data_IF_769207203069
#
_entry.id   IF_769207203069
#
_cell.length_a   1.000
_cell.length_b   1.000
_cell.length_c   1.000
_cell.angle_alpha   90.00
_cell.angle_beta   90.00
_cell.angle_gamma   90.00
#
_symmetry.space_group_name_H-M   'P 1'
#
loop_
_entity.id
_entity.type
_entity.pdbx_description
1 polymer ?
#
# COMPACT_ATOMS: atom_id res chain seq x y z
N UNK A 1 32.24 16.21 28.30
CA UNK A 1 32.77 15.53 26.98
C UNK A 1 32.65 13.83 27.35
N UNK A 2 31.77 13.13 26.85
CA UNK A 2 31.59 12.95 24.90
C UNK A 2 30.14 12.19 24.69
N UNK A 3 29.45 12.74 23.76
CA UNK A 3 28.19 12.36 23.29
C UNK A 3 28.64 11.25 22.71
N UNK A 4 27.07 10.48 22.36
CA UNK A 4 26.95 9.46 21.26
C UNK A 4 25.69 8.65 21.61
N UNK A 5 24.76 9.33 21.07
CA UNK A 5 24.22 9.34 19.94
C UNK A 5 22.57 7.93 20.29
N UNK A 6 21.74 8.56 20.35
CA UNK A 6 20.25 7.60 20.88
C UNK A 6 19.91 6.94 19.40
N UNK A 7 20.48 5.70 18.95
CA UNK A 7 19.86 4.51 18.61
C UNK A 7 18.94 4.05 18.84
N UNK A 8 17.79 4.02 18.84
CA UNK A 8 16.60 3.29 19.13
C UNK A 8 16.37 2.40 17.89
N UNK A 9 15.45 1.12 18.33
CA UNK A 9 16.32 -0.19 18.69
C UNK A 9 16.36 -1.31 17.48
N UNK A 10 17.36 -2.43 18.38
CA UNK A 10 17.36 -3.47 16.96
C UNK A 10 16.23 -3.56 16.41
N UNK A 11 15.80 -4.00 15.09
CA UNK A 11 14.59 -4.13 14.85
C UNK A 11 14.83 -5.93 14.70
N UNK A 12 14.31 -6.69 15.42
CA UNK A 12 13.98 -8.22 15.60
C UNK A 12 14.23 -8.67 14.41
N UNK A 13 15.83 -9.48 14.24
CA UNK A 13 15.50 -10.48 13.31
C UNK A 13 14.71 -11.49 13.90
N UNK A 14 13.34 -11.17 13.15
CA UNK A 14 12.33 -12.92 13.30
C UNK A 14 12.60 -13.50 11.58
N UNK A 15 12.73 -14.52 11.65
CA UNK A 15 13.11 -15.04 10.58
C UNK A 15 11.66 -15.86 9.68
N UNK A 16 11.31 -14.75 9.07
CA UNK A 16 10.18 -15.07 8.14
C UNK A 16 10.43 -15.69 7.09
N UNK A 17 10.95 -16.94 6.93
CA UNK A 17 10.31 -17.44 5.20
C UNK A 17 9.18 -16.77 4.79
N UNK A 18 9.95 -16.36 3.04
CA UNK A 18 8.57 -16.07 2.64
C UNK A 18 7.43 -17.23 2.41
N UNK A 19 6.45 -16.73 3.07
CA UNK A 19 5.14 -17.77 3.19
C UNK A 19 4.77 -17.39 1.79
N UNK A 20 5.09 -16.79 0.43
CA UNK A 20 4.12 -16.55 -0.33
C UNK A 20 5.38 -16.32 -1.38
N UNK A 21 4.76 -17.29 -2.03
CA UNK A 21 5.94 -17.87 -3.44
C UNK A 21 5.26 -16.76 -4.16
N UNK A 22 6.30 -15.82 -4.94
CA UNK A 22 6.16 -14.38 -6.22
C UNK A 22 6.55 -15.73 -7.24
N UNK A 23 5.92 -15.28 -8.60
CA UNK A 23 4.53 -13.81 -8.51
C UNK A 23 3.28 -14.65 -7.92
N UNK A 24 2.94 -13.33 -7.48
CA UNK A 24 1.24 -13.94 -6.96
C UNK A 24 0.57 -12.37 -7.11
N UNK A 25 -0.79 -12.73 -6.94
CA UNK A 25 -2.29 -11.56 -7.19
C UNK A 25 -2.20 -11.42 -5.82
N UNK A 26 -2.25 -10.03 -5.44
CA UNK A 26 -2.56 -9.85 -4.61
C UNK A 26 -3.03 -8.26 -4.31
N UNK A 27 -4.74 -8.47 -3.88
CA UNK A 27 -5.68 -7.55 -3.69
C UNK A 27 -5.20 -6.69 -2.58
N UNK A 28 -4.89 -5.08 -2.96
CA UNK A 28 -4.66 -4.30 -1.30
C UNK A 28 -5.74 -3.58 -0.93
N UNK A 29 -6.06 -3.63 0.28
CA UNK A 29 -7.39 -3.20 0.59
C UNK A 29 -7.18 -1.38 1.12
N UNK A 30 -7.62 -0.21 0.63
CA UNK A 30 -6.98 0.59 0.89
C UNK A 30 -8.30 1.61 1.11
N UNK A 31 -8.13 2.26 2.55
CA UNK A 31 -9.34 3.13 2.66
C UNK A 31 -8.97 4.43 2.86
N UNK A 32 -10.26 5.32 2.27
CA UNK A 32 -9.69 7.10 2.50
C UNK A 32 -10.72 7.79 2.41
N UNK A 33 -10.09 9.29 2.76
CA UNK A 33 -11.36 9.91 2.54
C UNK A 33 -12.32 10.11 1.15
N UNK A 34 -13.79 9.85 1.20
CA UNK A 34 -14.66 10.51 -0.19
C UNK A 34 -14.15 11.59 -0.17
N UNK A 35 -13.83 11.69 -2.02
CA UNK A 35 -14.43 13.35 -2.66
C UNK A 35 -12.93 14.00 -3.09
N UNK A 36 -12.06 13.07 -3.18
CA UNK A 36 -10.73 13.93 -3.54
C UNK A 36 -10.19 13.43 -5.06
N UNK A 37 -10.83 12.73 -5.86
CA UNK A 37 -10.14 11.64 -6.57
C UNK A 37 -9.31 10.70 -6.25
N UNK A 38 -9.60 10.10 -4.84
CA UNK A 38 -8.78 9.49 -4.04
C UNK A 38 -8.11 7.93 -5.16
N UNK A 39 -9.55 7.93 -5.62
CA UNK A 39 -9.33 6.46 -7.14
C UNK A 39 -8.32 6.50 -7.66
N UNK A 40 -8.13 7.63 -8.75
CA UNK A 40 -7.62 8.28 -9.53
C UNK A 40 -5.74 8.52 -8.90
N UNK A 41 -5.64 8.74 -7.70
CA UNK A 41 -4.67 9.02 -7.17
C UNK A 41 -3.97 7.92 -6.98
N UNK A 42 -5.03 7.06 -6.27
CA UNK A 42 -4.27 5.49 -5.90
C UNK A 42 -3.82 4.82 -6.94
N UNK A 43 -4.10 5.02 -8.45
CA UNK A 43 -4.23 4.55 -9.81
C UNK A 43 -2.43 4.50 -9.75
N UNK A 44 -2.31 6.18 -10.24
CA UNK A 44 -1.24 6.51 -10.58
C UNK A 44 -0.12 6.38 -9.50
N UNK A 45 -0.18 6.11 -8.02
CA UNK A 45 0.54 5.73 -7.22
C UNK A 45 1.06 3.98 -7.26
N UNK A 46 0.14 3.37 -7.22
CA UNK A 46 -0.07 2.03 -7.45
C UNK A 46 0.62 1.58 -9.46
N UNK A 47 0.50 2.62 -10.10
CA UNK A 47 1.28 2.44 -11.37
C UNK A 47 2.75 2.74 -11.52
N UNK A 48 3.29 3.67 -10.46
CA UNK A 48 4.39 4.52 -10.31
C UNK A 48 5.22 3.27 -9.79
N UNK A 49 4.47 2.63 -8.35
CA UNK A 49 5.14 1.28 -7.84
C UNK A 49 5.67 0.35 -8.69
N UNK A 50 4.89 0.03 -9.41
CA UNK A 50 4.65 -1.21 -10.12
C UNK A 50 5.12 -1.22 -11.62
N UNK A 51 5.28 0.50 -12.12
CA UNK A 51 6.17 0.23 -13.21
C UNK A 51 5.13 -0.55 -14.51
N UNK A 52 3.97 -0.75 -14.45
CA UNK A 52 2.81 -1.30 -15.28
C UNK A 52 1.50 -0.39 -14.89
N UNK A 53 0.95 -0.57 -16.20
CA UNK A 53 -0.54 -0.58 -16.42
C UNK A 53 -1.45 -0.97 -15.41
N UNK A 54 -1.89 -0.20 -14.61
CA UNK A 54 -3.18 -1.26 -13.90
C UNK A 54 -4.56 -0.58 -14.81
N UNK A 55 -4.99 -1.92 -14.96
CA UNK A 55 -6.20 -1.84 -15.95
C UNK A 55 -7.57 -1.42 -14.70
N UNK A 56 -8.37 -0.65 -15.31
CA UNK A 56 -9.48 -0.09 -14.27
C UNK A 56 -10.41 -1.13 -13.97
N UNK A 57 -10.33 -2.06 -14.33
CA UNK A 57 -11.13 -3.50 -13.51
C UNK A 57 -10.14 -4.56 -12.34
N UNK A 58 -8.56 -3.74 -12.15
CA UNK A 58 -8.16 -3.85 -11.05
C UNK A 58 -8.14 -3.09 -10.16
N UNK A 59 -9.05 -2.38 -10.10
CA UNK A 59 -8.95 -1.15 -8.94
C UNK A 59 -11.07 -1.53 -8.78
N UNK A 60 -11.31 -2.16 -7.65
CA UNK A 60 -12.68 -1.62 -7.41
C UNK A 60 -13.34 -0.62 -6.03
N UNK A 61 -13.45 0.41 -6.47
CA UNK A 61 -13.77 1.31 -5.35
C UNK A 61 -15.22 0.88 -5.01
N UNK A 62 -15.43 1.11 -3.44
CA UNK A 62 -16.59 1.07 -2.88
C UNK A 62 -17.22 2.11 -2.17
N UNK A 63 -18.19 2.90 -2.25
CA UNK A 63 -18.41 4.16 -1.46
C UNK A 63 -18.84 3.44 0.04
N UNK A 64 -18.48 4.29 0.80
CA UNK A 64 -19.09 3.74 1.82
C UNK A 64 -20.60 4.12 2.48
N UNK A 65 -21.23 3.44 3.41
CA UNK A 65 -22.61 3.76 3.15
C UNK A 65 -22.98 5.24 3.50
N UNK A 66 -22.30 5.50 4.15
CA UNK A 66 -22.38 6.88 5.44
C UNK A 66 -21.74 8.59 4.24
N UNK A 67 -21.10 7.86 3.10
CA UNK A 67 -20.53 8.85 2.27
C UNK A 67 -19.06 9.25 2.47
N UNK A 68 -18.70 9.26 3.76
CA UNK A 68 -17.66 9.75 4.40
C UNK A 68 -16.29 8.92 4.08
N UNK A 69 -16.17 7.99 3.79
CA UNK A 69 -14.76 7.41 3.11
C UNK A 69 -15.05 6.22 2.03
N UNK A 70 -14.16 6.01 1.27
CA UNK A 70 -14.25 5.14 0.13
C UNK A 70 -13.12 4.12 0.52
N UNK A 71 -13.57 2.91 0.27
CA UNK A 71 -12.71 1.77 -0.12
C UNK A 71 -12.23 0.92 -1.45
N UNK A 72 -11.01 0.95 -1.59
CA UNK A 72 -10.64 0.61 -2.60
C UNK A 72 -9.59 -0.81 -2.61
N UNK A 73 -10.18 -1.18 -3.77
CA UNK A 73 -9.43 -2.83 -3.65
C UNK A 73 -8.61 -3.00 -5.04
N UNK A 74 -7.23 -2.87 -4.89
CA UNK A 74 -6.51 -2.86 -5.69
C UNK A 74 -5.79 -4.09 -5.92
N UNK A 75 -6.14 -4.59 -7.04
CA UNK A 75 -5.33 -6.18 -7.32
C UNK A 75 -4.32 -5.67 -8.62
N UNK A 76 -3.37 -6.43 -7.81
CA UNK A 76 -2.05 -6.30 -8.27
C UNK A 76 -0.97 -7.73 -8.23
N UNK A 77 -0.38 -7.53 -9.13
CA UNK A 77 0.68 -8.59 -9.40
C UNK A 77 2.31 -8.55 -9.22
N UNK A 78 2.08 -8.75 -8.18
CA UNK A 78 3.81 -8.91 -6.86
C UNK A 78 4.66 -9.83 -7.34
N UNK A 79 5.74 -9.47 -8.07
CA UNK A 79 7.04 -9.80 -8.37
C UNK A 79 7.46 -10.69 -7.47
N UNK A 80 7.92 -9.84 -6.24
CA UNK A 80 8.51 -9.76 -4.96
C UNK A 80 7.92 -9.11 -3.93
N UNK A 81 8.47 -9.53 -2.68
CA UNK A 81 8.18 -8.80 -1.04
C UNK A 81 8.22 -7.33 -1.42
N UNK A 82 9.49 -7.11 -2.10
CA UNK A 82 10.02 -5.53 -2.26
C UNK A 82 9.25 -4.32 -2.55
N UNK A 83 8.57 -4.77 -3.61
CA UNK A 83 7.25 -4.57 -4.33
C UNK A 83 5.99 -3.97 -3.64
N UNK A 84 5.70 -5.42 -2.44
CA UNK A 84 4.67 -5.24 -1.43
C UNK A 84 5.23 -3.87 -1.07
N UNK A 85 6.21 -3.93 -0.39
CA UNK A 85 6.59 -3.39 0.77
C UNK A 85 6.57 -1.45 0.45
N UNK A 86 7.24 -1.42 -0.87
CA UNK A 86 7.33 -0.52 -1.83
C UNK A 86 5.83 0.37 -1.59
N UNK A 87 5.04 -0.09 -2.49
CA UNK A 87 3.24 0.12 -2.00
C UNK A 87 2.48 0.65 -1.11
N UNK A 88 3.30 -0.75 0.47
CA UNK A 88 2.95 -0.10 1.52
C UNK A 88 3.33 1.14 2.05
N UNK A 89 5.02 1.61 2.36
CA UNK A 89 5.13 2.70 2.42
C UNK A 89 4.65 3.89 1.76
N UNK A 90 4.51 3.92 0.24
CA UNK A 90 3.73 4.96 -0.33
C UNK A 90 1.97 4.87 0.34
N UNK A 91 1.39 4.09 0.52
CA UNK A 91 0.08 4.10 1.15
C UNK A 91 0.54 4.96 2.35
N UNK A 92 1.30 4.56 3.08
CA UNK A 92 1.36 5.12 4.56
C UNK A 92 1.91 6.30 4.71
N UNK A 93 2.63 6.79 3.75
CA UNK A 93 3.30 8.27 3.42
C UNK A 93 1.78 9.10 2.85
N UNK A 94 1.08 8.64 2.15
CA UNK A 94 -0.19 8.76 1.64
C UNK A 94 -1.02 9.44 2.84
N UNK A 95 -1.42 10.76 3.51
CA UNK A 95 -2.07 11.15 4.47
C UNK A 95 -3.49 11.08 4.19
N UNK A 96 -4.08 10.99 2.74
CA UNK A 96 -5.52 10.93 2.38
C UNK A 96 -5.77 9.10 2.87
N UNK A 97 -4.86 8.29 2.55
CA UNK A 97 -4.92 6.94 3.21
C UNK A 97 -5.13 6.73 4.62
N UNK A 98 -6.36 6.33 5.17
CA UNK A 98 -7.18 6.32 6.78
C UNK A 98 -6.84 4.70 7.18
N UNK A 99 -6.50 3.67 6.24
CA UNK A 99 -6.24 2.45 6.72
C UNK A 99 -5.73 1.65 5.76
N UNK A 100 -5.39 0.82 5.61
CA UNK A 100 -4.87 -0.35 4.33
C UNK A 100 -4.20 -1.41 5.00
N UNK A 101 -4.55 -2.82 4.15
CA UNK A 101 -4.42 -4.07 4.24
C UNK A 101 -3.78 -4.78 3.39
#
# INVERSE_FOLDING_TARGET
MTKEDAGSPPTGEGEKKPLIEYPSVYTFKVMGAQGAGFVEHVRELFKRFLGTELSPDSIHEQPSSKGKYVSLSVSVYLLSEEQRRAIYDGLHKDERVIYYL
#
